data_IF_708442156634
#
_entry.id   IF_708442156634
#
_cell.length_a   1.000
_cell.length_b   1.000
_cell.length_c   1.000
_cell.angle_alpha   90.00
_cell.angle_beta   90.00
_cell.angle_gamma   90.00
#
_symmetry.space_group_name_H-M   'P 1'
#
loop_
_entity.id
_entity.type
_entity.pdbx_description
1 polymer ?
#
# COMPACT_ATOMS: atom_id res chain seq x y z
N UNK A 1 -3.13 -21.52 -9.84
CA UNK A 1 -3.61 -20.80 -8.80
C UNK A 1 -4.90 -20.39 -9.66
N UNK A 2 -5.90 -20.05 -8.76
CA UNK A 2 -7.50 -19.46 -9.02
C UNK A 2 -7.24 -18.37 -9.68
N UNK A 3 -7.98 -18.65 -11.07
CA UNK A 3 -7.53 -16.80 -12.26
C UNK A 3 -8.41 -15.86 -11.35
N UNK A 4 -9.08 -16.07 -10.45
CA UNK A 4 -9.68 -14.73 -9.61
C UNK A 4 -9.76 -15.44 -7.84
N UNK A 5 -9.05 -14.13 -7.32
CA UNK A 5 -8.71 -15.17 -5.93
C UNK A 5 -10.16 -14.17 -4.95
N UNK A 6 -10.82 -14.97 -4.11
CA UNK A 6 -11.79 -14.01 -3.37
C UNK A 6 -11.50 -14.06 -2.23
N UNK A 7 -11.14 -12.99 -1.48
CA UNK A 7 -10.98 -13.19 0.33
C UNK A 7 -11.44 -14.09 0.56
N UNK A 8 -10.90 -14.80 1.64
CA UNK A 8 -11.71 -15.39 2.93
C UNK A 8 -11.67 -14.80 4.39
N UNK A 9 -11.49 -13.46 4.42
CA UNK A 9 -11.65 -12.64 5.65
C UNK A 9 -11.61 -11.72 5.43
N UNK A 10 -12.94 -10.51 6.44
CA UNK A 10 -13.72 -9.70 6.56
C UNK A 10 -12.80 -8.13 7.25
N UNK A 11 -11.42 -8.93 7.29
CA UNK A 11 -10.11 -7.58 7.74
C UNK A 11 -10.02 -6.53 6.77
N UNK A 12 -10.06 -5.48 7.59
CA UNK A 12 -10.00 -3.88 6.91
C UNK A 12 -10.84 -3.68 5.36
N UNK A 13 -12.32 -4.28 5.94
CA UNK A 13 -13.38 -4.31 4.87
C UNK A 13 -14.33 -2.94 5.10
N UNK A 14 -13.64 -2.41 6.57
CA UNK A 14 -14.77 -0.83 6.91
C UNK A 14 -14.52 -0.09 6.41
N UNK A 15 -15.14 0.76 5.29
CA UNK A 15 -14.53 2.00 4.94
C UNK A 15 -13.91 2.83 5.18
N UNK A 16 -13.47 4.37 4.76
CA UNK A 16 -12.48 5.16 5.33
C UNK A 16 -13.99 6.13 6.45
N UNK A 17 -15.16 6.62 5.25
CA UNK A 17 -16.12 6.99 5.32
C UNK A 17 -16.65 6.62 7.08
N UNK A 18 -16.98 5.47 7.19
CA UNK A 18 -17.27 5.14 8.14
C UNK A 18 -16.78 5.10 9.51
N UNK A 19 -15.16 4.88 9.45
CA UNK A 19 -14.27 5.31 9.91
C UNK A 19 -14.04 6.70 10.59
N UNK A 20 -14.16 7.66 9.71
CA UNK A 20 -14.36 8.98 10.09
C UNK A 20 -15.28 9.62 10.83
N UNK A 21 -16.82 8.64 10.45
CA UNK A 21 -17.64 9.22 11.10
C UNK A 21 -17.86 8.38 12.40
N UNK A 22 -17.12 7.62 12.72
CA UNK A 22 -17.20 6.91 13.95
C UNK A 22 -15.88 7.73 15.24
N UNK A 23 -15.25 8.05 14.41
CA UNK A 23 -14.24 9.30 15.29
C UNK A 23 -15.43 10.53 15.90
N UNK A 24 -15.85 11.06 14.49
CA UNK A 24 -16.39 12.16 15.36
C UNK A 24 -17.37 11.60 16.28
N UNK A 25 -18.25 10.59 16.13
CA UNK A 25 -19.01 10.28 17.28
C UNK A 25 -18.09 9.76 18.72
N UNK A 26 -17.53 9.35 18.42
CA UNK A 26 -16.23 9.29 19.83
C UNK A 26 -16.18 11.06 20.31
N UNK A 27 -15.70 11.78 19.39
CA UNK A 27 -14.81 12.95 20.19
C UNK A 27 -16.11 13.58 20.77
N UNK A 28 -17.50 13.43 19.85
CA UNK A 28 -18.77 14.11 20.50
C UNK A 28 -19.38 13.77 21.90
N UNK A 29 -18.14 12.47 22.51
CA UNK A 29 -18.32 12.13 23.73
C UNK A 29 -19.07 10.69 23.67
N UNK A 30 -19.60 9.86 22.58
CA UNK A 30 -19.71 8.40 23.11
C UNK A 30 -18.77 7.50 22.96
N UNK A 31 -19.01 6.65 24.29
CA UNK A 31 -17.42 5.50 24.40
C UNK A 31 -17.25 4.85 23.37
N UNK A 32 -16.18 4.75 23.18
CA UNK A 32 -15.33 3.93 21.67
C UNK A 32 -16.34 2.64 21.91
N UNK A 33 -16.59 1.90 23.06
CA UNK A 33 -17.17 0.89 23.15
C UNK A 33 -18.62 0.85 22.34
N UNK A 34 -19.28 1.54 22.93
CA UNK A 34 -20.59 1.80 21.94
C UNK A 34 -21.26 2.31 20.62
N UNK A 35 -20.01 3.13 20.02
CA UNK A 35 -19.52 3.50 19.07
C UNK A 35 -19.26 2.60 17.90
N UNK A 36 -17.90 1.45 18.35
CA UNK A 36 -18.10 0.04 17.84
C UNK A 36 -18.94 -0.84 17.69
N UNK A 37 -20.00 -0.57 18.43
CA UNK A 37 -20.78 -1.76 18.67
C UNK A 37 -21.95 -1.30 17.69
N UNK A 38 -22.51 0.06 17.82
CA UNK A 38 -23.41 0.34 17.09
C UNK A 38 -23.09 0.61 15.25
N UNK A 39 -21.73 0.73 14.92
CA UNK A 39 -21.38 0.66 13.66
C UNK A 39 -20.85 -0.80 13.13
N UNK A 40 -20.90 -1.53 14.01
CA UNK A 40 -20.63 -3.17 13.68
C UNK A 40 -19.00 -3.30 13.55
N UNK A 41 -17.86 -1.87 14.01
CA UNK A 41 -16.79 -1.73 13.68
C UNK A 41 -15.58 -2.41 15.55
N UNK A 42 -14.59 -3.79 14.93
CA UNK A 42 -13.98 -3.86 15.61
C UNK A 42 -13.36 -2.60 16.36
N UNK A 43 -14.02 -2.84 17.86
CA UNK A 43 -13.07 -1.61 19.05
C UNK A 43 -11.12 -1.31 18.62
N UNK A 44 -10.68 -2.45 18.32
CA UNK A 44 -9.07 -2.47 18.30
C UNK A 44 -9.11 -1.62 16.93
N UNK A 45 -10.02 -1.55 15.42
CA UNK A 45 -9.58 -1.15 14.58
C UNK A 45 -9.66 0.29 14.48
N UNK A 46 -11.27 0.74 15.45
CA UNK A 46 -11.61 2.27 15.48
C UNK A 46 -10.76 2.84 16.28
N UNK A 47 -9.86 2.02 17.26
CA UNK A 47 -9.03 2.74 18.15
C UNK A 47 -7.30 2.88 17.30
N UNK A 48 -7.34 2.30 16.83
CA UNK A 48 -5.72 2.21 16.03
C UNK A 48 -5.57 3.79 14.44
N UNK A 49 -7.12 3.60 14.38
CA UNK A 49 -7.83 4.46 13.25
C UNK A 49 -7.33 5.63 14.04
N UNK A 50 -8.06 5.80 15.40
CA UNK A 50 -8.08 7.10 15.94
C UNK A 50 -6.49 7.45 15.95
N UNK A 51 -5.40 6.70 16.98
CA UNK A 51 -4.30 7.06 16.92
C UNK A 51 -3.21 7.30 16.07
N UNK A 52 -3.52 6.31 14.89
CA UNK A 52 -3.03 7.04 13.10
C UNK A 52 -3.37 8.19 12.83
N UNK A 53 -4.76 9.12 12.89
CA UNK A 53 -5.14 9.90 12.55
C UNK A 53 -4.50 11.46 13.81
N UNK A 54 -4.46 10.87 15.05
CA UNK A 54 -3.67 11.99 15.85
C UNK A 54 -2.23 12.02 15.70
N UNK A 55 -1.55 11.31 14.60
CA UNK A 55 -0.60 11.13 14.34
C UNK A 55 -0.09 11.87 12.91
N UNK A 56 -0.87 12.33 12.36
CA UNK A 56 -0.82 12.71 11.31
C UNK A 56 -1.31 12.21 9.69
N UNK A 57 -1.28 10.46 10.17
CA UNK A 57 -0.35 9.13 8.97
C UNK A 57 -2.00 8.84 8.42
N UNK A 58 -2.92 9.75 8.35
CA UNK A 58 -4.74 9.01 7.63
C UNK A 58 -4.48 9.83 6.74
N UNK A 59 -4.39 8.96 5.28
CA UNK A 59 -5.05 8.78 3.56
C UNK A 59 -5.95 7.67 3.34
N UNK A 60 -5.24 6.58 3.95
CA UNK A 60 -5.67 5.23 3.43
C UNK A 60 -5.93 4.24 4.73
N UNK A 61 -7.05 3.76 4.52
CA UNK A 61 -7.83 2.33 4.84
C UNK A 61 -6.87 0.95 4.59
N UNK A 62 -6.55 -0.17 5.69
CA UNK A 62 -6.08 -1.13 5.43
C UNK A 62 -4.66 -1.41 5.42
N UNK A 63 -3.92 -2.42 4.46
CA UNK A 63 -2.35 -2.78 4.66
C UNK A 63 -1.79 -2.01 3.92
N UNK A 64 -2.07 -0.88 3.14
CA UNK A 64 -1.09 0.07 2.93
C UNK A 64 0.28 0.62 3.11
N UNK A 65 0.26 0.69 4.74
CA UNK A 65 1.22 1.06 5.30
C UNK A 65 2.19 -0.01 5.13
N UNK A 66 1.73 -0.98 4.46
CA UNK A 66 3.27 -2.45 4.49
C UNK A 66 3.72 -1.85 3.22
N UNK A 67 3.27 -1.65 2.02
CA UNK A 67 3.69 -0.92 1.08
C UNK A 67 4.63 0.22 0.81
N UNK A 68 4.43 1.30 2.04
CA UNK A 68 4.89 2.90 2.20
C UNK A 68 6.64 2.28 2.74
N UNK A 69 6.50 1.60 3.69
CA UNK A 69 7.46 0.84 4.57
C UNK A 69 8.61 0.58 3.88
N UNK A 70 8.55 -0.32 2.44
CA UNK A 70 9.43 -0.72 1.63
C UNK A 70 9.33 -0.34 0.00
N UNK A 71 8.96 1.14 0.16
CA UNK A 71 8.65 2.31 -1.14
C UNK A 71 10.09 2.28 -1.30
N UNK A 72 11.03 1.67 -2.47
CA UNK A 72 12.31 1.82 -3.00
C UNK A 72 12.05 3.21 -3.59
N UNK A 73 10.98 2.94 -5.03
CA UNK A 73 10.65 4.70 -5.53
C UNK A 73 9.81 5.26 -5.46
N UNK A 74 9.75 6.54 -5.54
CA UNK A 74 9.12 7.56 -5.14
C UNK A 74 8.07 7.39 -6.39
N UNK A 75 6.82 8.07 -6.27
CA UNK A 75 5.71 8.18 -7.40
C UNK A 75 6.17 8.38 -8.34
N UNK A 76 6.70 9.39 -8.60
CA UNK A 76 7.01 10.26 -10.27
C UNK A 76 8.59 8.73 -11.08
N UNK A 77 9.39 8.58 -10.19
CA UNK A 77 10.38 7.47 -10.08
C UNK A 77 9.45 6.28 -10.82
N UNK A 78 7.98 5.95 -10.31
CA UNK A 78 7.35 4.29 -10.46
C UNK A 78 6.62 5.05 -12.18
N UNK A 79 6.26 6.29 -11.82
CA UNK A 79 5.49 6.26 -13.35
C UNK A 79 6.79 6.52 -14.44
N UNK A 80 7.67 7.42 -14.08
CA UNK A 80 8.82 7.22 -15.49
C UNK A 80 9.16 5.92 -15.66
N UNK A 81 9.48 4.81 -14.76
CA UNK A 81 9.60 3.00 -14.91
C UNK A 81 8.63 2.95 -15.45
N UNK A 82 7.24 3.23 -15.34
CA UNK A 82 6.10 2.18 -15.90
C UNK A 82 5.95 2.25 -17.73
N UNK A 83 5.97 3.52 -17.81
CA UNK A 83 6.11 4.09 -19.07
C UNK A 83 6.84 3.98 -20.14
N UNK A 84 8.58 3.83 -19.69
CA UNK A 84 9.64 3.18 -20.02
C UNK A 84 9.09 1.85 -20.75
N UNK A 85 8.86 1.13 -19.14
CA UNK A 85 8.57 -0.37 -20.03
C UNK A 85 7.25 -0.53 -20.99
N UNK A 86 6.70 -0.06 -21.12
CA UNK A 86 5.33 0.88 -21.51
C UNK A 86 5.65 0.75 -23.07
N UNK A 87 6.28 1.26 -23.79
CA UNK A 87 7.40 1.97 -24.15
C UNK A 87 8.50 0.34 -25.34
N UNK A 88 9.15 -0.07 -24.16
CA UNK A 88 9.44 -0.95 -24.28
C UNK A 88 8.86 -2.28 -24.53
N UNK A 89 8.12 -2.73 -24.36
CA UNK A 89 6.66 -3.98 -24.51
C UNK A 89 5.96 -3.63 -25.47
N UNK A 90 5.95 -2.38 -26.12
CA UNK A 90 4.93 -2.01 -27.35
C UNK A 90 5.88 -1.92 -28.63
N UNK A 91 7.23 -2.20 -28.50
CA UNK A 91 8.23 -2.09 -29.51
C UNK A 91 8.83 -3.47 -29.33
N UNK A 92 8.58 -4.00 -28.84
CA UNK A 92 9.33 -5.58 -28.46
C UNK A 92 7.94 -6.54 -28.30
N UNK A 93 7.90 -8.05 -28.71
CA UNK A 93 7.02 -8.78 -28.43
C UNK A 93 6.62 -9.01 -26.88
N UNK A 94 6.10 -7.79 -26.29
CA UNK A 94 6.26 -7.86 -24.76
C UNK A 94 7.63 -7.93 -24.03
N UNK A 95 7.02 -7.61 -22.82
CA UNK A 95 8.86 -7.61 -21.57
C UNK A 95 7.98 -8.90 -20.56
N UNK A 96 9.11 -9.41 -20.75
CA UNK A 96 9.16 -10.54 -19.43
C UNK A 96 9.36 -10.31 -18.29
N UNK A 97 8.56 -10.08 -16.69
CA UNK A 97 8.49 -10.35 -15.81
C UNK A 97 10.08 -10.30 -15.14
N UNK A 98 10.80 -11.05 -15.52
CA UNK A 98 12.41 -11.01 -15.11
C UNK A 98 13.02 -9.80 -15.62
N UNK A 99 12.51 -9.62 -16.68
CA UNK A 99 14.01 -8.41 -17.33
C UNK A 99 12.95 -6.90 -17.04
N UNK A 100 11.58 -6.99 -16.38
CA UNK A 100 11.21 -5.68 -15.48
C UNK A 100 11.84 -5.41 -14.45
N UNK A 101 12.40 -6.65 -14.00
CA UNK A 101 13.00 -6.62 -12.11
C UNK A 101 14.07 -5.83 -12.46
N UNK A 102 14.83 -6.76 -13.38
CA UNK A 102 16.22 -6.13 -13.88
C UNK A 102 16.76 -4.43 -14.57
N UNK A 103 15.58 -4.13 -14.97
CA UNK A 103 15.42 -2.48 -15.59
C UNK A 103 15.52 -1.98 -14.50
N UNK A 104 14.60 -2.57 -13.24
CA UNK A 104 14.17 -1.50 -12.20
C UNK A 104 15.40 -1.42 -11.41
N UNK A 105 16.39 -2.13 -11.34
CA UNK A 105 17.77 -2.49 -10.48
C UNK A 105 18.39 -1.45 -11.17
N UNK A 106 18.56 -1.79 -12.39
CA UNK A 106 19.32 -0.88 -13.37
C UNK A 106 19.32 0.92 -12.82
N UNK A 107 17.96 0.87 -12.99
CA UNK A 107 17.58 2.03 -12.66
C UNK A 107 17.37 2.34 -11.16
N UNK A 108 17.23 1.74 -10.55
CA UNK A 108 17.62 2.31 -9.08
C UNK A 108 19.22 2.77 -9.05
N UNK A 109 19.75 1.75 -9.08
CA UNK A 109 21.23 2.38 -9.71
C UNK A 109 21.92 3.17 -10.28
N UNK A 110 21.32 3.44 -10.99
CA UNK A 110 21.74 5.12 -11.86
C UNK A 110 21.14 5.71 -11.17
N UNK A 111 19.83 6.12 -10.41
CA UNK A 111 19.24 7.16 -10.25
C UNK A 111 19.89 6.85 -7.96
N UNK A 112 20.66 6.62 -8.18
CA UNK A 112 21.97 5.84 -6.98
C UNK A 112 20.20 6.03 -5.49
N UNK A 113 19.58 5.28 -6.19
CA UNK A 113 18.54 5.23 -5.06
C UNK A 113 19.00 4.11 -3.69
N UNK A 114 18.63 4.16 -2.64
CA UNK A 114 19.24 3.19 -1.52
C UNK A 114 18.09 1.60 -1.89
N UNK A 115 19.11 0.69 -1.97
CA UNK A 115 18.00 -0.69 -2.60
C UNK A 115 18.36 -1.63 -1.67
N UNK A 116 16.81 -2.08 -1.17
CA UNK A 116 17.57 -3.83 0.00
C UNK A 116 18.92 -4.44 -0.50
N UNK A 117 19.17 -5.04 0.15
CA UNK A 117 20.67 -5.91 0.12
C UNK A 117 19.98 -7.16 -0.85
N UNK A 118 18.59 -7.51 -0.59
CA UNK A 118 18.52 -8.73 -1.39
C UNK A 118 18.19 -8.54 -3.13
N UNK A 119 18.23 -7.08 -3.58
CA UNK A 119 18.38 -6.56 -4.67
C UNK A 119 19.93 -6.70 -5.40
N UNK A 120 20.08 -6.46 -4.39
CA UNK A 120 21.70 -6.39 -4.60
C UNK A 120 22.61 -8.19 -4.71
N UNK A 121 21.76 -8.75 -3.76
CA UNK A 121 22.54 -10.14 -4.13
C UNK A 121 21.50 -11.06 -5.36
N UNK A 122 20.66 -10.74 -5.81
CA UNK A 122 20.40 -11.11 -6.85
C UNK A 122 19.89 -10.55 -8.57
N UNK A 123 20.71 -9.35 -8.20
CA UNK A 123 20.46 -8.58 -9.10
C UNK A 123 19.02 -7.88 -9.95
N UNK A 124 18.65 -8.14 -9.48
CA UNK A 124 17.28 -7.57 -9.75
C UNK A 124 16.19 -7.51 -8.50
N UNK A 125 14.94 -7.00 -8.83
CA UNK A 125 13.89 -6.07 -7.92
C UNK A 125 13.08 -7.21 -7.34
N UNK A 126 13.39 -7.77 -6.13
CA UNK A 126 12.21 -8.25 -5.58
C UNK A 126 12.38 -9.70 -6.03
#
# INVERSE_FOLDING_TARGET
>A
MPRIYKQKTDRASTPIVDLDRAVKEVQQGKSIRQVARDMKICRMTLKRFMEKKKRGEVTKTGYQRTGHANQVFNENMETELADHIKALAAMFHGVSAMKCRELAFEYAQRNAIDIPASWIREEKAG
#
